data_IF_831638153495
#
_entry.id   IF_831638153495
#
_cell.length_a   1.000
_cell.length_b   1.000
_cell.length_c   1.000
_cell.angle_alpha   90.00
_cell.angle_beta   90.00
_cell.angle_gamma   90.00
#
_symmetry.space_group_name_H-M   'P 1'
#
loop_
_entity.id
_entity.type
_entity.pdbx_description
1 polymer ?
#
# COMPACT_ATOMS: atom_id res chain seq x y z
N UNK A 1 8.51 23.91 16.32
CA UNK A 1 8.59 23.57 16.40
C UNK A 1 8.44 23.37 15.91
N UNK A 2 8.11 23.81 15.48
CA UNK A 2 8.57 23.15 14.33
C UNK A 2 8.16 22.46 14.27
N UNK A 3 7.65 22.78 14.43
CA UNK A 3 7.48 22.60 13.33
C UNK A 3 6.81 21.96 13.27
N UNK A 4 6.72 21.83 13.49
CA UNK A 4 6.02 21.24 13.65
C UNK A 4 5.96 20.60 12.91
N UNK A 5 6.36 21.35 12.50
CA UNK A 5 6.18 20.78 11.79
C UNK A 5 5.41 20.60 11.09
N UNK A 6 4.60 20.87 10.28
CA UNK A 6 3.99 19.96 9.50
C UNK A 6 3.17 19.37 10.35
N UNK A 7 2.67 19.16 11.71
CA UNK A 7 1.92 18.74 12.53
C UNK A 7 2.56 17.53 12.63
N UNK A 8 3.83 16.82 12.77
CA UNK A 8 4.40 15.81 12.75
C UNK A 8 5.43 15.71 13.44
N UNK A 9 5.60 15.10 14.69
CA UNK A 9 6.45 14.60 15.40
C UNK A 9 7.09 13.35 15.19
N UNK A 10 8.60 13.62 14.89
CA UNK A 10 9.36 12.33 14.74
C UNK A 10 9.08 11.33 16.40
N UNK A 11 9.06 11.73 16.92
CA UNK A 11 8.74 11.03 18.09
C UNK A 11 7.64 9.81 18.18
N UNK A 12 6.40 10.57 16.96
CA UNK A 12 5.03 9.97 17.55
C UNK A 12 5.03 9.12 16.10
N UNK A 13 5.96 9.07 15.11
CA UNK A 13 5.85 8.48 14.39
C UNK A 13 6.11 7.49 14.21
N UNK A 14 5.66 5.71 13.64
CA UNK A 14 5.79 4.54 14.26
C UNK A 14 5.49 4.22 12.84
N UNK A 15 6.81 2.97 11.99
CA UNK A 15 6.14 2.01 11.24
C UNK A 15 5.34 1.11 11.68
N UNK A 16 4.20 0.92 11.25
CA UNK A 16 3.05 -0.20 11.24
C UNK A 16 3.47 -1.36 10.35
N UNK A 17 3.76 -0.84 9.19
CA UNK A 17 3.55 -1.98 8.02
C UNK A 17 5.27 -2.08 7.51
N UNK A 18 5.71 -2.94 7.49
CA UNK A 18 7.02 -3.10 6.51
C UNK A 18 6.65 -4.51 5.09
N UNK A 19 7.19 -4.25 3.84
CA UNK A 19 7.20 -5.24 3.13
C UNK A 19 7.43 -4.91 2.29
N UNK A 20 8.57 -6.33 1.34
CA UNK A 20 9.38 -6.29 0.00
C UNK A 20 8.33 -6.62 -0.71
N UNK A 21 8.03 -6.31 -2.30
CA UNK A 21 8.32 -6.97 -3.31
C UNK A 21 9.15 -8.47 -3.76
N UNK A 22 8.70 -9.78 -3.76
CA UNK A 22 9.08 -10.63 -3.68
C UNK A 22 8.95 -11.38 -4.94
N UNK A 23 8.15 -11.38 -6.20
CA UNK A 23 7.52 -11.62 -7.51
C UNK A 23 6.75 -10.61 -8.20
N UNK A 24 6.84 -10.92 -9.69
CA UNK A 24 6.33 -9.88 -10.23
C UNK A 24 5.17 -10.35 -11.40
N UNK A 25 4.48 -10.42 -11.30
CA UNK A 25 3.59 -11.35 -12.14
C UNK A 25 4.09 -10.59 -13.90
N UNK A 26 3.69 -11.48 -14.62
CA UNK A 26 3.65 -11.12 -15.98
C UNK A 26 2.80 -10.22 -16.74
N UNK A 27 1.63 -10.04 -15.86
CA UNK A 27 0.71 -8.69 -16.71
C UNK A 27 0.87 -7.87 -14.96
N UNK A 28 1.51 -7.86 -14.39
CA UNK A 28 1.08 -7.01 -13.06
C UNK A 28 1.05 -5.33 -13.53
N UNK A 29 2.29 -5.24 -14.46
CA UNK A 29 2.14 -3.64 -15.11
C UNK A 29 0.75 -3.14 -16.10
N UNK A 30 -0.36 -4.10 -16.19
CA UNK A 30 -1.31 -3.79 -16.77
C UNK A 30 -1.74 -2.95 -16.27
N UNK A 31 -1.69 -2.43 -15.28
CA UNK A 31 -3.03 -1.99 -14.47
C UNK A 31 -2.24 -0.48 -13.90
N UNK A 32 -0.58 -0.35 -14.28
CA UNK A 32 -0.19 0.99 -14.34
C UNK A 32 -1.42 2.23 -15.07
N UNK A 33 -1.66 2.02 -16.03
CA UNK A 33 -2.62 2.66 -17.10
C UNK A 33 -3.98 3.50 -16.36
N UNK A 34 -4.29 2.65 -15.15
CA UNK A 34 -5.17 2.28 -14.43
C UNK A 34 -5.09 3.17 -12.99
N UNK A 35 -3.84 3.29 -12.77
CA UNK A 35 -3.09 3.92 -11.75
C UNK A 35 -3.33 3.00 -10.51
N UNK A 36 -3.46 1.82 -10.62
CA UNK A 36 -3.38 0.62 -9.57
C UNK A 36 -2.40 0.00 -9.31
N UNK A 37 -2.17 -1.03 -8.65
CA UNK A 37 -1.05 -1.75 -8.19
C UNK A 37 -1.84 -2.90 -7.32
N UNK A 38 -1.68 -4.29 -7.69
CA UNK A 38 -2.61 -5.33 -6.99
C UNK A 38 -1.67 -5.77 -6.20
N UNK A 39 -1.37 -5.89 -4.88
CA UNK A 39 -0.36 -6.95 -4.03
C UNK A 39 -1.07 -8.02 -3.64
N UNK A 40 -0.01 -9.21 -3.38
CA UNK A 40 -0.90 -10.28 -2.71
C UNK A 40 -0.02 -10.87 -2.45
N UNK A 41 -0.01 -11.77 -1.56
CA UNK A 41 1.01 -12.78 -0.56
C UNK A 41 1.15 -13.76 -1.47
N UNK A 42 2.64 -14.96 -0.56
CA UNK A 42 2.99 -16.18 -1.49
C UNK A 42 2.08 -16.84 -2.13
N UNK A 43 0.69 -16.84 -1.37
CA UNK A 43 -0.03 -18.08 -1.88
C UNK A 43 -0.99 -17.64 -3.04
N UNK A 44 -1.12 -16.73 -3.44
CA UNK A 44 -2.04 -16.29 -4.46
C UNK A 44 -2.59 -17.37 -5.25
N UNK A 45 -3.98 -17.54 -5.62
CA UNK A 45 -4.27 -18.42 -6.69
C UNK A 45 -3.46 -18.40 -8.40
N UNK A 46 -2.80 -19.02 -9.09
CA UNK A 46 -2.24 -18.89 -9.65
C UNK A 46 -3.15 -18.02 -11.23
N UNK A 47 -4.22 -18.44 -10.78
CA UNK A 47 -5.42 -17.23 -12.33
C UNK A 47 -4.70 -15.75 -11.54
N UNK A 48 -4.43 -15.37 -10.27
CA UNK A 48 -4.29 -13.92 -10.25
C UNK A 48 -2.77 -13.53 -9.98
N UNK A 49 -2.41 -14.80 -10.01
CA UNK A 49 -0.80 -14.40 -9.66
C UNK A 49 -0.12 -13.39 -11.03
N UNK A 50 -0.47 -13.84 -11.61
CA UNK A 50 0.17 -12.77 -13.31
C UNK A 50 -0.34 -11.63 -13.26
N UNK A 51 -1.03 -11.12 -12.01
CA UNK A 51 -1.83 -9.93 -12.68
C UNK A 51 -1.42 -9.05 -11.19
N UNK A 52 -0.31 -9.66 -10.12
CA UNK A 52 -0.16 -9.44 -8.56
C UNK A 52 1.26 -9.00 -8.89
N UNK A 53 1.60 -8.62 -7.88
CA UNK A 53 3.28 -8.19 -7.47
C UNK A 53 3.31 -9.02 -5.76
N UNK A 54 3.92 -9.86 -5.69
CA UNK A 54 4.15 -11.22 -4.60
C UNK A 54 5.02 -10.03 -3.76
N UNK A 55 3.88 -10.72 -2.44
CA UNK A 55 4.63 -9.93 -0.87
C UNK A 55 4.30 -11.02 0.04
N UNK A 56 5.50 -10.97 0.70
CA UNK A 56 5.58 -11.62 2.16
C UNK A 56 3.97 -11.49 3.07
N UNK A 57 3.80 -12.36 3.74
CA UNK A 57 2.79 -12.16 5.00
C UNK A 57 3.12 -11.31 5.66
N UNK A 58 2.83 -10.17 6.18
CA UNK A 58 3.01 -9.68 7.20
C UNK A 58 1.90 -8.91 7.90
N UNK A 59 1.82 -9.08 8.96
CA UNK A 59 0.56 -8.47 9.46
C UNK A 59 0.64 -6.79 10.25
N UNK A 60 0.08 -5.90 9.57
CA UNK A 60 0.07 -4.59 10.40
C UNK A 60 0.31 -4.47 11.67
N UNK A 61 1.11 -3.50 12.64
CA UNK A 61 0.88 -3.16 13.68
C UNK A 61 0.30 -2.98 14.03
N UNK A 62 -0.79 -1.65 13.69
CA UNK A 62 -1.42 -0.86 14.46
C UNK A 62 -3.06 -1.08 13.28
N UNK A 63 -3.80 -0.46 13.22
CA UNK A 63 -4.66 0.15 12.59
C UNK A 63 -4.68 1.56 11.16
N UNK A 64 -4.52 0.34 9.97
CA UNK A 64 -3.79 1.71 8.96
C UNK A 64 -5.33 2.33 8.04
N UNK A 65 -4.96 3.96 8.52
CA UNK A 65 -6.33 5.22 8.73
C UNK A 65 -5.74 6.15 7.60
N UNK A 66 -6.78 6.71 7.09
CA UNK A 66 -6.83 7.85 6.34
C UNK A 66 -5.12 8.84 7.33
N UNK A 67 -4.35 9.53 6.17
CA UNK A 67 -3.51 10.71 7.09
C UNK A 67 -2.28 10.15 7.26
N UNK A 68 -2.03 8.85 7.38
CA UNK A 68 -0.84 7.89 7.68
C UNK A 68 -0.10 8.10 5.52
N UNK A 69 0.88 7.55 5.86
CA UNK A 69 1.92 7.58 4.37
C UNK A 69 2.19 6.40 4.05
N UNK A 70 1.86 6.30 3.23
CA UNK A 70 2.31 4.68 2.14
C UNK A 70 3.83 4.81 1.54
N UNK A 71 5.30 4.43 1.93
CA UNK A 71 6.10 4.71 0.85
C UNK A 71 6.44 3.72 0.36
N UNK A 72 6.46 4.08 -0.82
CA UNK A 72 7.17 2.67 -1.83
C UNK A 72 8.25 3.56 -2.46
N UNK A 73 9.75 2.58 -2.08
CA UNK A 73 11.01 2.63 -1.92
C UNK A 73 11.53 4.25 -1.70
N UNK A 74 10.95 4.59 -0.56
CA UNK A 74 10.98 6.05 0.32
C UNK A 74 10.40 6.95 -0.44
N UNK A 75 9.47 6.89 -1.79
CA UNK A 75 8.55 8.00 -2.02
C UNK A 75 7.11 7.86 -1.26
N UNK A 76 6.64 9.24 -0.69
CA UNK A 76 5.60 9.39 0.07
C UNK A 76 4.77 9.34 -0.65
N UNK A 77 3.22 8.29 -0.38
CA UNK A 77 1.96 8.39 -0.81
C UNK A 77 1.12 8.87 0.18
N UNK A 78 -0.01 10.15 0.66
CA UNK A 78 -1.01 9.95 1.60
C UNK A 78 -1.59 8.58 1.44
N UNK A 79 -2.16 8.04 2.78
CA UNK A 79 -3.23 7.56 2.37
C UNK A 79 -4.61 8.73 2.77
N UNK A 80 -5.44 8.21 1.80
CA UNK A 80 -6.27 9.34 1.61
C UNK A 80 -7.93 8.28 1.84
N UNK A 81 -7.87 7.05 1.96
CA UNK A 81 -8.93 6.23 2.27
C UNK A 81 -8.44 5.23 2.59
N UNK A 82 -9.50 4.33 3.11
CA UNK A 82 -9.25 2.73 3.23
C UNK A 82 -10.13 2.03 3.45
N UNK A 83 -10.27 1.25 2.62
CA UNK A 83 -11.56 0.21 2.44
C UNK A 83 -11.69 -0.66 3.51
N UNK A 84 -13.22 -1.02 3.73
CA UNK A 84 -13.14 -1.93 4.99
C UNK A 84 -13.04 -3.04 4.91
N UNK A 85 -11.91 -3.72 3.98
CA UNK A 85 -11.61 -5.27 4.07
C UNK A 85 -10.08 -4.87 3.82
N UNK A 86 -9.54 -3.85 3.84
CA UNK A 86 -7.78 -4.10 3.65
C UNK A 86 -7.54 -4.10 5.04
N UNK A 87 -7.42 -3.59 6.35
CA UNK A 87 -6.89 -4.65 7.13
C UNK A 87 -6.69 -5.64 7.13
N UNK A 88 -7.77 -6.65 7.03
CA UNK A 88 -7.95 -7.93 7.41
C UNK A 88 -7.41 -8.56 6.34
N UNK A 89 -8.00 -8.12 4.98
CA UNK A 89 -7.13 -8.72 3.61
C UNK A 89 -5.59 -9.19 3.43
N UNK A 90 -4.92 -7.46 3.88
CA UNK A 90 -3.75 -7.35 4.27
C UNK A 90 -2.79 -8.31 5.32
N UNK A 91 -3.59 -8.84 6.98
CA UNK A 91 -3.06 -9.21 7.63
C UNK A 91 -3.34 -10.90 7.45
N UNK A 92 -4.77 -11.76 6.25
CA UNK A 92 -4.85 -12.79 6.56
C UNK A 92 -4.01 -13.40 4.99
N UNK A 93 -4.35 -12.55 3.91
CA UNK A 93 -4.09 -12.98 2.66
C UNK A 93 -2.96 -12.31 2.10
N UNK A 94 -2.42 -10.89 2.43
CA UNK A 94 -1.60 -10.17 2.04
C UNK A 94 -1.68 -9.21 0.61
N UNK A 95 -3.29 -9.30 0.43
CA UNK A 95 -4.19 -8.87 -0.66
C UNK A 95 -4.53 -7.87 -0.47
N UNK A 96 -4.11 -6.22 -1.23
CA UNK A 96 -4.81 -5.09 -1.28
C UNK A 96 -4.65 -4.70 -2.70
N UNK A 97 -5.61 -3.68 -2.96
CA UNK A 97 -5.22 -3.13 -4.45
C UNK A 97 -5.05 -1.54 -3.91
N UNK A 98 -3.94 -0.84 -4.55
CA UNK A 98 -3.43 0.02 -4.10
C UNK A 98 -4.26 1.21 -5.62
N UNK A 99 -4.56 2.03 -5.16
CA UNK A 99 -5.00 3.45 -6.09
C UNK A 99 -4.53 4.63 -5.94
N UNK A 100 -4.01 5.26 -6.78
CA UNK A 100 -3.52 6.42 -6.53
C UNK A 100 -4.28 7.69 -7.88
N UNK A 101 -5.48 8.02 -6.69
CA UNK A 101 -6.32 8.52 -6.87
C UNK A 101 -6.97 9.78 -6.41
N UNK A 102 -5.93 9.58 -5.12
CA UNK A 102 -6.63 10.78 -4.17
C UNK A 102 -8.37 10.39 -3.63
N UNK A 103 -8.67 9.71 -3.63
CA UNK A 103 -10.14 9.10 -3.63
C UNK A 103 -10.35 9.26 -2.40
N UNK A 104 -11.21 10.33 -1.89
CA UNK A 104 -11.98 10.10 0.26
C UNK A 104 -12.54 9.15 0.78
N UNK A 105 -13.72 8.60 -0.76
CA UNK A 105 -14.35 7.82 -0.28
C UNK A 105 -13.69 6.45 -0.33
N UNK A 106 -14.29 5.42 -0.11
CA UNK A 106 -13.39 3.78 -0.18
C UNK A 106 -14.51 3.18 -0.57
N UNK A 107 -15.05 3.20 -1.64
CA UNK A 107 -16.05 2.60 -2.22
C UNK A 107 -15.95 1.32 -2.83
N UNK A 108 -14.73 0.88 -2.74
CA UNK A 108 -14.06 -1.08 -2.98
C UNK A 108 -13.28 -1.24 -1.46
N UNK A 109 -13.93 -2.45 -1.13
CA UNK A 109 -13.65 -3.00 0.29
C UNK A 109 -12.36 -2.77 0.37
N UNK A 110 -11.77 -3.56 -0.89
CA UNK A 110 -10.43 -4.23 -0.78
C UNK A 110 -9.01 -2.85 -1.35
N UNK A 111 -9.41 -1.97 -1.36
CA UNK A 111 -8.46 -1.09 -2.03
C UNK A 111 -7.87 0.18 -1.20
N UNK A 112 -7.14 0.20 -0.76
CA UNK A 112 -6.35 1.42 0.12
C UNK A 112 -5.89 2.49 -1.06
N UNK A 113 -6.81 3.84 -1.02
CA UNK A 113 -7.09 4.86 -1.59
C UNK A 113 -5.32 5.51 -1.29
N UNK A 114 -4.43 6.20 -2.64
CA UNK A 114 -3.61 7.13 -1.84
C UNK A 114 -3.66 8.10 -2.54
N UNK A 115 -2.66 9.10 -2.51
CA UNK A 115 -2.67 10.66 -2.86
C UNK A 115 -2.77 10.11 -4.59
N UNK A 116 -3.17 11.04 -5.24
CA UNK A 116 -3.28 11.32 -6.81
C UNK A 116 -1.78 11.84 -7.27
N UNK A 117 -0.86 10.52 -7.44
CA UNK A 117 0.53 10.94 -8.16
C UNK A 117 0.45 9.87 -9.27
N UNK A 118 1.82 10.17 -10.46
CA UNK A 118 2.00 9.33 -10.86
C UNK A 118 2.44 7.62 -9.79
N UNK A 119 1.90 6.49 -10.31
CA UNK A 119 2.50 5.17 -9.88
C UNK A 119 3.73 5.41 -10.36
N UNK A 120 4.52 4.76 -8.84
CA UNK A 120 5.71 4.91 -9.08
C UNK A 120 6.44 3.08 -9.51
N UNK A 121 7.22 3.48 -10.66
CA UNK A 121 7.74 1.55 -11.13
C UNK A 121 8.17 1.09 -9.39
N UNK A 122 7.57 -0.65 -9.84
CA UNK A 122 7.72 -1.54 -8.98
C UNK A 122 8.90 -2.78 -9.61
N UNK A 123 9.37 -3.13 -8.94
CA UNK A 123 10.40 -4.54 -9.31
C UNK A 123 10.49 -5.16 -7.78
N UNK A 124 10.94 -6.31 -8.07
CA UNK A 124 11.68 -7.02 -7.56
C UNK A 124 12.62 -6.18 -6.37
N UNK A 125 12.13 -6.32 -5.17
CA UNK A 125 12.78 -5.39 -4.31
C UNK A 125 12.33 -4.34 -3.58
N UNK A 126 11.56 -3.88 -4.67
CA UNK A 126 10.72 -2.73 -3.82
C UNK A 126 10.29 -2.73 -2.66
N UNK A 127 10.76 -1.60 -1.93
CA UNK A 127 10.43 -1.99 0.15
C UNK A 127 8.95 -1.16 0.19
N UNK A 128 7.89 -1.66 0.80
CA UNK A 128 7.24 -0.84 1.25
C UNK A 128 6.67 -0.41 2.29
N UNK A 129 6.06 0.50 3.22
CA UNK A 129 6.44 0.46 4.18
C UNK A 129 4.84 1.46 4.61
N UNK A 130 4.47 1.39 5.91
CA UNK A 130 3.47 2.58 6.03
C UNK A 130 3.71 3.26 7.24
N UNK A 131 3.56 4.20 7.56
CA UNK A 131 4.16 5.21 9.07
C UNK A 131 2.89 5.86 9.58
N UNK A 132 2.76 5.36 10.23
CA UNK A 132 1.57 5.96 11.65
C UNK A 132 2.12 7.54 11.67
N UNK A 133 1.21 8.52 12.11
CA UNK A 133 1.66 9.14 12.37
C UNK A 133 1.04 9.87 14.00
#
# INVERSE_FOLDING_TARGET
LEGAAAGRCPKLMKTIYENKVKGKGSLAENFLDEKMIILFGNEAPQELKDFCYSIDLVEPKDDIKPGQVFYINGEEFEITSVGDLVQRNLSTLGHITLRFDGSTTPELPGTLYLEDKEVPKIDLGTKLKIISA
#
